data_IF_589039527269
#
_entry.id   IF_589039527269
#
_cell.length_a   1.000
_cell.length_b   1.000
_cell.length_c   1.000
_cell.angle_alpha   90.00
_cell.angle_beta   90.00
_cell.angle_gamma   90.00
#
_symmetry.space_group_name_H-M   'P 1'
#
loop_
_entity.id
_entity.type
_entity.pdbx_description
1 polymer ?
#
# COMPACT_ATOMS: atom_id res chain seq x y z
N UNK A 1 -14.48 -4.68 4.26
CA UNK A 1 -15.07 -3.27 4.91
C UNK A 1 -15.33 -2.16 5.72
N UNK A 2 -15.72 -3.09 7.02
CA UNK A 2 -15.44 -2.05 8.29
C UNK A 2 -13.61 -2.04 9.13
N UNK A 3 -13.00 -2.76 8.09
CA UNK A 3 -11.83 -2.28 8.24
C UNK A 3 -10.81 -1.41 7.49
N UNK A 4 -11.34 -1.27 6.56
CA UNK A 4 -10.75 -0.30 5.23
C UNK A 4 -11.30 0.61 5.51
N UNK A 5 -12.77 1.03 5.84
CA UNK A 5 -13.58 1.97 6.36
C UNK A 5 -13.00 2.79 7.97
N UNK A 6 -12.92 1.88 9.07
CA UNK A 6 -11.98 1.96 10.05
C UNK A 6 -10.93 3.08 9.70
N UNK A 7 -9.78 2.82 8.90
CA UNK A 7 -8.41 2.87 8.69
C UNK A 7 -8.86 4.40 8.02
N UNK A 8 -9.72 4.91 7.23
CA UNK A 8 -9.95 5.54 6.26
C UNK A 8 -10.28 6.81 7.84
N UNK A 9 -11.15 6.81 8.57
CA UNK A 9 -10.97 7.52 9.70
C UNK A 9 -9.76 7.78 10.62
N UNK A 10 -8.95 6.83 10.74
CA UNK A 10 -7.40 7.16 11.46
C UNK A 10 -7.61 6.07 12.53
N UNK A 11 -8.59 5.04 12.45
CA UNK A 11 -8.45 3.86 13.40
C UNK A 11 -7.69 3.03 13.00
N UNK A 12 -6.48 2.46 14.41
CA UNK A 12 -5.20 1.77 13.97
C UNK A 12 -5.98 0.39 13.16
N UNK A 13 -5.41 -0.15 12.33
CA UNK A 13 -6.09 -1.31 11.73
C UNK A 13 -5.06 -2.61 11.32
N UNK A 14 -5.22 -3.64 11.49
CA UNK A 14 -4.07 -4.62 10.72
C UNK A 14 -4.15 -4.82 9.52
N UNK A 15 -4.42 -3.31 8.43
CA UNK A 15 -4.43 -3.40 7.16
C UNK A 15 -3.30 -2.56 6.60
N UNK A 16 -2.03 -2.90 6.39
CA UNK A 16 -1.44 -1.47 5.48
C UNK A 16 -1.75 -1.88 3.75
N UNK A 17 -1.83 -0.34 3.87
CA UNK A 17 -2.27 0.05 2.70
C UNK A 17 -1.47 0.10 1.35
N UNK A 18 -0.57 -0.35 0.26
CA UNK A 18 -0.35 -0.13 -1.28
C UNK A 18 -0.69 -0.22 -2.10
N UNK A 19 -0.24 0.77 -3.16
CA UNK A 19 -0.41 0.58 -4.76
C UNK A 19 -0.32 -0.43 -5.30
N UNK A 20 -1.16 -0.38 -6.23
CA UNK A 20 -0.59 -0.90 -7.82
C UNK A 20 -0.19 -0.66 -8.70
N UNK A 21 -0.10 0.78 -8.53
CA UNK A 21 0.54 1.59 -10.03
C UNK A 21 1.97 1.83 -8.97
N UNK A 22 3.00 1.41 -10.05
CA UNK A 22 4.34 2.11 -9.45
C UNK A 22 4.65 3.56 -9.35
N UNK A 23 3.76 4.48 -10.46
CA UNK A 23 3.96 5.94 -10.52
C UNK A 23 3.53 6.00 -9.12
N UNK A 24 2.16 5.73 -8.68
CA UNK A 24 1.23 6.54 -7.61
C UNK A 24 2.48 5.86 -6.23
N UNK A 25 2.84 4.75 -6.04
CA UNK A 25 4.14 4.24 -5.37
C UNK A 25 5.15 5.28 -5.24
N UNK A 26 5.66 5.85 -6.49
CA UNK A 26 6.45 6.40 -6.49
C UNK A 26 6.59 7.90 -5.69
N UNK A 27 5.55 8.09 -6.53
CA UNK A 27 4.58 9.46 -5.82
C UNK A 27 4.68 10.12 -4.41
N UNK A 28 4.04 9.01 -3.76
CA UNK A 28 4.24 9.29 -2.29
C UNK A 28 5.48 8.37 -1.96
N UNK A 29 6.54 7.94 -2.28
CA UNK A 29 8.02 7.87 -1.84
C UNK A 29 8.69 9.49 -1.75
N UNK A 30 8.26 10.30 -2.94
CA UNK A 30 8.73 11.68 -3.24
C UNK A 30 8.14 12.84 -2.86
N UNK A 31 6.47 12.60 -2.36
CA UNK A 31 5.50 13.55 -2.65
C UNK A 31 6.28 15.17 -1.48
N UNK A 32 6.59 14.19 -0.41
CA UNK A 32 7.01 15.14 0.88
C UNK A 32 8.81 15.82 0.50
N UNK A 33 8.29 16.84 0.80
CA UNK A 33 9.44 17.79 0.71
C UNK A 33 9.98 18.03 1.88
N UNK A 34 9.45 18.20 3.15
CA UNK A 34 9.36 18.75 4.06
C UNK A 34 10.45 17.55 4.93
N UNK A 35 10.40 16.48 4.79
CA UNK A 35 12.09 15.98 5.36
C UNK A 35 13.35 16.04 4.30
N UNK A 36 13.87 16.85 5.10
CA UNK A 36 15.19 16.78 5.13
C UNK A 36 15.47 16.13 5.85
N UNK A 37 17.05 15.37 4.97
CA UNK A 37 17.92 14.09 5.54
C UNK A 37 19.19 15.00 6.43
N UNK A 38 19.39 14.54 7.55
CA UNK A 38 20.28 15.19 8.43
C UNK A 38 21.47 14.55 7.49
N UNK A 39 22.81 15.75 7.42
CA UNK A 39 24.21 15.77 6.74
C UNK A 39 24.74 14.29 7.15
N UNK A 40 24.77 13.78 6.25
CA UNK A 40 25.61 12.33 6.71
C UNK A 40 24.48 10.81 7.28
N UNK A 41 22.87 11.44 6.92
CA UNK A 41 22.19 10.30 6.79
C UNK A 41 22.34 9.02 5.82
N UNK A 42 21.92 8.34 5.68
CA UNK A 42 21.64 6.80 4.97
C UNK A 42 20.06 7.15 4.31
N UNK A 43 19.06 7.66 5.10
CA UNK A 43 17.81 7.83 5.12
C UNK A 43 17.70 8.41 3.45
N UNK A 44 17.23 7.75 2.82
CA UNK A 44 16.13 8.06 1.77
C UNK A 44 14.78 7.83 0.98
N UNK A 45 14.35 8.23 0.04
CA UNK A 45 12.96 7.51 -0.54
C UNK A 45 12.99 6.07 -1.24
N UNK A 46 12.10 5.44 -0.59
CA UNK A 46 11.83 3.70 -0.80
C UNK A 46 10.65 3.47 -1.31
N UNK A 47 10.92 3.03 -2.39
CA UNK A 47 10.02 2.29 -3.14
C UNK A 47 9.80 0.68 -2.67
N UNK A 48 8.82 0.18 -1.82
CA UNK A 48 9.00 -1.49 -1.96
C UNK A 48 7.69 -1.65 -2.75
N UNK A 49 8.40 -3.13 -3.37
CA UNK A 49 7.63 -4.05 -4.30
C UNK A 49 7.40 -5.14 -3.87
N UNK A 50 5.83 -5.43 -3.48
CA UNK A 50 5.18 -6.75 -3.00
C UNK A 50 5.19 -7.70 -4.22
N UNK A 51 5.37 -8.75 -3.68
CA UNK A 51 5.04 -9.89 -4.99
C UNK A 51 3.78 -10.39 -4.24
N UNK A 52 2.53 -10.50 -4.29
CA UNK A 52 1.26 -10.93 -3.79
C UNK A 52 1.15 -12.32 -4.26
N UNK A 53 1.39 -12.70 -5.08
CA UNK A 53 1.39 -13.73 -5.53
C UNK A 53 2.01 -15.29 -4.64
N UNK A 54 3.89 -14.56 -4.33
CA UNK A 54 4.41 -15.61 -3.56
C UNK A 54 4.02 -14.99 -2.48
N UNK A 55 3.27 -14.15 -1.75
CA UNK A 55 2.97 -13.93 -0.41
C UNK A 55 1.97 -15.24 0.01
N UNK A 56 0.54 -14.89 -0.99
CA UNK A 56 -0.31 -15.65 -0.92
C UNK A 56 -0.30 -16.99 -1.17
N UNK A 57 0.47 -17.34 -1.90
CA UNK A 57 0.97 -19.18 -1.85
C UNK A 57 1.25 -19.79 -0.95
N UNK A 58 2.22 -18.94 -0.01
CA UNK A 58 2.28 -18.85 1.68
C UNK A 58 1.33 -19.39 2.36
N UNK A 59 0.03 -18.51 1.94
CA UNK A 59 -1.45 -19.00 2.97
C UNK A 59 -2.11 -20.25 2.07
N UNK A 60 -0.99 -21.18 2.45
CA UNK A 60 -1.77 -23.07 1.94
C UNK A 60 -3.40 -23.19 1.98
N UNK A 61 -3.98 -22.24 2.49
CA UNK A 61 -5.44 -22.44 2.84
C UNK A 61 -6.66 -21.96 1.57
N UNK A 62 -5.97 -21.41 0.40
CA UNK A 62 -6.85 -20.26 -0.40
C UNK A 62 -6.42 -21.46 -1.94
N UNK A 63 -7.11 -22.49 -1.32
CA UNK A 63 -6.17 -23.56 -2.84
C UNK A 63 -7.34 -23.18 -4.25
N UNK A 64 -7.99 -21.93 -3.94
CA UNK A 64 -8.49 -21.56 -5.53
C UNK A 64 -8.52 -20.14 -4.78
N UNK A 65 -8.02 -19.32 -5.88
CA UNK A 65 -8.91 -18.30 -6.27
C UNK A 65 -7.10 -17.19 -6.92
N UNK A 66 -7.23 -16.09 -7.83
CA UNK A 66 -6.94 -15.26 -8.41
C UNK A 66 -5.28 -14.77 -7.62
N UNK A 67 -4.17 -14.11 -8.61
CA UNK A 67 -3.01 -13.61 -7.48
C UNK A 67 -3.47 -12.49 -6.59
N UNK A 68 -4.61 -11.98 -6.29
CA UNK A 68 -5.10 -11.22 -5.52
C UNK A 68 -6.85 -11.35 -5.20
N UNK A 69 -6.93 -11.72 -4.39
CA UNK A 69 -8.46 -12.08 -3.83
C UNK A 69 -9.40 -11.13 -3.44
N UNK A 70 -10.34 -11.02 -3.79
CA UNK A 70 -11.30 -9.94 -4.06
C UNK A 70 -12.34 -10.38 -2.68
N UNK A 71 -12.48 -9.56 -1.92
CA UNK A 71 -13.41 -9.53 -0.52
C UNK A 71 -14.75 -9.63 -0.76
N UNK A 72 -15.06 -8.87 -1.95
CA UNK A 72 -16.61 -8.42 -2.02
C UNK A 72 -17.26 -10.22 -2.71
N UNK A 73 -18.21 -10.59 -1.59
CA UNK A 73 -19.75 -10.85 -1.89
C UNK A 73 -19.65 -11.97 -2.65
N UNK A 74 -19.04 -12.54 -3.64
CA UNK A 74 -19.26 -13.65 -4.45
C UNK A 74 -18.86 -14.71 -4.07
N UNK A 75 -17.85 -15.12 -2.69
CA UNK A 75 -17.36 -15.96 -2.32
C UNK A 75 -17.32 -15.85 -0.77
N UNK A 76 -18.49 -16.15 -0.34
CA UNK A 76 -19.01 -16.14 1.17
C UNK A 76 -17.80 -17.07 2.02
N UNK A 77 -17.60 -18.38 1.14
CA UNK A 77 -16.20 -19.61 1.41
C UNK A 77 -15.11 -18.77 1.86
N UNK A 78 -14.38 -17.55 0.69
CA UNK A 78 -13.26 -16.99 1.30
C UNK A 78 -13.48 -15.86 2.48
N UNK A 79 -14.51 -15.38 2.60
CA UNK A 79 -14.53 -14.20 3.29
C UNK A 79 -14.83 -14.98 5.01
N UNK A 80 -15.57 -16.07 4.92
CA UNK A 80 -15.47 -17.00 6.62
C UNK A 80 -14.08 -17.67 6.66
N UNK A 81 -13.28 -18.28 5.45
CA UNK A 81 -12.05 -18.59 5.92
C UNK A 81 -11.39 -17.20 6.53
N UNK A 82 -11.26 -16.45 5.40
CA UNK A 82 -10.38 -15.25 6.10
C UNK A 82 -10.52 -14.63 7.54
N UNK A 83 -12.30 -14.24 8.07
CA UNK A 83 -12.63 -14.61 9.30
C UNK A 83 -12.05 -15.59 10.10
N UNK A 84 -12.09 -17.19 9.86
CA UNK A 84 -11.98 -17.87 10.59
C UNK A 84 -10.32 -17.72 11.64
N UNK A 85 -9.44 -17.22 10.50
CA UNK A 85 -7.38 -17.26 10.34
C UNK A 85 -7.36 -15.70 10.77
N UNK A 86 -8.15 -14.89 9.91
CA UNK A 86 -7.59 -13.21 10.64
C UNK A 86 -9.10 -12.53 11.29
N UNK A 87 -9.66 -12.75 11.66
CA UNK A 87 -11.16 -12.09 12.65
C UNK A 87 -10.27 -11.78 14.13
N UNK A 88 -11.42 -10.53 14.40
CA UNK A 88 -11.06 -10.28 15.56
C UNK A 88 -10.97 -11.11 16.89
N UNK A 89 -10.20 -11.30 17.30
CA UNK A 89 -9.77 -12.10 18.78
C UNK A 89 -9.33 -13.31 18.17
N UNK A 90 -8.96 -13.75 17.03
CA UNK A 90 -8.70 -15.07 16.36
C UNK A 90 -6.81 -15.36 16.64
N UNK A 91 -6.57 -15.99 18.03
CA UNK A 91 -5.07 -16.59 17.78
C UNK A 91 -5.03 -18.23 17.28
N UNK A 92 -4.08 -18.04 16.62
CA UNK A 92 -3.22 -19.37 16.09
C UNK A 92 -2.61 -19.84 16.80
N UNK A 93 -2.59 -20.84 16.87
CA UNK A 93 -0.90 -21.61 17.54
C UNK A 93 -0.17 -21.70 15.99
N UNK A 94 -0.32 -21.65 14.93
CA UNK A 94 0.39 -21.86 13.93
C UNK A 94 1.24 -20.26 13.15
N UNK A 95 1.92 -19.72 13.11
CA UNK A 95 2.11 -19.04 12.38
C UNK A 95 1.59 -18.52 10.87
N UNK A 96 0.55 -17.94 11.27
CA UNK A 96 -0.03 -17.85 9.42
C UNK A 96 0.75 -16.54 9.06
N UNK A 97 1.20 -16.78 8.22
CA UNK A 97 1.34 -15.23 7.11
C UNK A 97 0.58 -14.29 6.79
N UNK A 98 1.18 -13.11 6.33
CA UNK A 98 0.06 -11.77 6.25
C UNK A 98 -0.83 -12.36 4.52
N UNK A 99 -1.66 -11.91 4.15
CA UNK A 99 -1.96 -12.12 3.36
C UNK A 99 -2.66 -10.72 2.37
N UNK A 100 -2.18 -10.77 0.85
CA UNK A 100 -2.45 -9.32 0.23
C UNK A 100 -3.98 -9.69 -0.50
N UNK A 101 -5.09 -9.00 -0.19
CA UNK A 101 -6.29 -8.90 -0.47
C UNK A 101 -6.84 -7.44 -1.27
N UNK A 102 -7.70 -7.84 -2.33
CA UNK A 102 -7.87 -6.41 -2.66
C UNK A 102 -9.35 -6.40 -2.26
N UNK A 103 -9.86 -4.98 -1.32
CA UNK A 103 -10.98 -4.53 -0.36
C UNK A 103 -11.44 -3.53 -1.46
N UNK A 104 -12.41 -3.98 -2.26
CA UNK A 104 -13.14 -3.02 -2.59
C UNK A 104 -13.85 -2.27 -2.06
N UNK A 105 -13.79 -0.77 -1.94
CA UNK A 105 -14.25 0.18 -1.57
C UNK A 105 -14.97 1.45 -2.61
N UNK A 106 -15.90 1.56 -1.91
CA UNK A 106 -16.83 2.79 -2.96
C UNK A 106 -16.40 4.22 -2.77
N UNK A 107 -14.76 4.69 -2.90
CA UNK A 107 -13.89 5.49 -2.11
C UNK A 107 -13.16 5.69 -3.98
N UNK A 108 -13.38 6.86 -4.22
CA UNK A 108 -12.63 7.72 -5.44
C UNK A 108 -10.72 7.39 -4.80
N UNK A 109 -10.68 7.51 -3.50
CA UNK A 109 -9.37 7.88 -3.53
C UNK A 109 -8.61 6.66 -4.07
N UNK A 110 -9.36 5.50 -3.38
CA UNK A 110 -9.09 3.97 -3.55
C UNK A 110 -8.72 3.68 -4.52
N UNK A 111 -9.47 4.16 -5.69
CA UNK A 111 -9.66 3.73 -7.24
C UNK A 111 -8.52 4.47 -7.44
N UNK A 112 -8.67 6.17 -7.60
CA UNK A 112 -7.22 7.29 -7.85
C UNK A 112 -5.96 6.29 -7.86
N UNK A 113 -5.69 5.59 -6.39
CA UNK A 113 -4.75 5.23 -5.92
C UNK A 113 -4.24 3.76 -6.27
N UNK A 114 -5.53 3.25 -7.06
CA UNK A 114 -5.08 1.54 -7.25
C UNK A 114 -4.77 0.67 -6.13
N UNK A 115 -5.97 1.24 -5.24
CA UNK A 115 -4.96 0.61 -3.61
C UNK A 115 -5.69 -0.77 -3.24
N UNK A 116 -4.91 -1.69 -2.88
CA UNK A 116 -4.87 -2.68 -2.26
C UNK A 116 -4.21 -3.16 -0.91
N UNK A 117 -4.50 -3.72 -0.10
CA UNK A 117 -3.85 -4.06 1.13
C UNK A 117 -3.27 -5.53 1.26
N UNK A 118 -2.58 -5.10 2.29
CA UNK A 118 -2.50 -6.57 3.00
C UNK A 118 -2.65 -7.02 4.13
N UNK A 119 -3.35 -7.97 4.51
CA UNK A 119 -4.11 -7.96 6.27
C UNK A 119 -2.79 -8.98 7.24
N UNK A 120 -2.92 -8.49 7.89
CA UNK A 120 -1.42 -9.37 8.92
C UNK A 120 -2.71 -9.79 9.98
N UNK A 121 -1.70 -11.09 10.81
CA UNK A 121 -2.68 -11.74 11.58
C UNK A 121 -2.80 -10.42 13.39
N UNK A 122 -2.95 -11.30 14.33
CA UNK A 122 -3.21 -10.66 15.11
C UNK A 122 -1.50 -10.42 15.67
N UNK A 123 -0.59 -11.41 15.90
CA UNK A 123 0.80 -11.06 15.79
C UNK A 123 0.90 -11.15 15.16
N UNK A 124 1.85 -10.61 14.23
CA UNK A 124 2.84 -10.65 13.01
C UNK A 124 4.40 -9.40 13.09
N UNK A 125 5.25 -10.20 12.69
CA UNK A 125 6.40 -9.36 12.04
C UNK A 125 6.13 -8.68 11.22
N UNK A 126 6.92 -7.15 11.18
CA UNK A 126 6.77 -6.50 9.75
C UNK A 126 7.25 -7.38 8.94
N UNK A 127 6.68 -7.60 7.52
CA UNK A 127 7.05 -7.91 6.26
C UNK A 127 8.24 -7.95 5.71
N UNK A 128 9.40 -7.05 5.92
CA UNK A 128 10.93 -7.13 6.32
C UNK A 128 11.85 -7.81 7.03
N UNK A 129 10.45 -8.11 7.98
CA UNK A 129 11.42 -9.11 9.21
C UNK A 129 10.91 -10.80 8.91
N UNK A 130 9.94 -11.14 8.28
CA UNK A 130 9.42 -12.17 7.56
C UNK A 130 10.38 -13.00 7.07
N UNK A 131 10.76 -14.05 7.54
CA UNK A 131 11.71 -15.81 7.31
C UNK A 131 12.04 -15.54 5.55
N UNK A 132 10.56 -15.20 5.13
CA UNK A 132 10.45 -15.02 3.59
C UNK A 132 10.29 -14.16 2.85
N UNK A 133 10.20 -12.60 3.71
CA UNK A 133 10.95 -11.74 2.88
C UNK A 133 11.63 -11.41 1.66
N UNK A 134 12.95 -12.05 1.47
CA UNK A 134 13.52 -11.81 0.46
C UNK A 134 12.80 -12.36 -0.74
N UNK A 135 11.89 -13.10 -0.48
CA UNK A 135 10.96 -13.58 -1.59
C UNK A 135 9.80 -12.99 -2.63
N UNK A 136 10.07 -12.49 -1.39
CA UNK A 136 8.25 -11.67 -1.73
C UNK A 136 8.38 -9.85 -2.02
N UNK A 137 9.66 -9.25 -1.37
CA UNK A 137 10.07 -8.07 -1.55
C UNK A 137 11.36 -7.62 -1.88
N UNK A 138 11.12 -7.04 -3.15
CA UNK A 138 11.96 -5.64 -3.71
C UNK A 138 12.22 -4.43 -3.02
N UNK A 139 13.54 -3.80 -2.65
CA UNK A 139 13.80 -2.23 -2.06
C UNK A 139 14.39 -1.76 -3.02
N UNK A 140 13.58 -0.93 -3.57
CA UNK A 140 14.07 0.18 -4.34
C UNK A 140 14.36 1.24 -3.51
N UNK A 141 15.59 2.01 -3.66
CA UNK A 141 16.27 3.10 -3.00
C UNK A 141 16.30 4.37 -3.89
N UNK A 142 15.58 5.26 -3.70
CA UNK A 142 15.58 6.74 -4.42
C UNK A 142 16.91 7.42 -4.05
N UNK A 143 17.58 7.73 -4.97
CA UNK A 143 18.76 9.08 -4.50
C UNK A 143 17.93 10.47 -4.06
N UNK A 144 18.68 10.45 -3.04
CA UNK A 144 18.15 11.88 -2.10
C UNK A 144 18.00 13.13 -3.56
N UNK A 145 19.11 13.20 -4.06
CA UNK A 145 19.10 14.40 -5.47
C UNK A 145 18.03 14.28 -6.72
N UNK A 146 17.74 13.10 -6.67
CA UNK A 146 16.73 12.90 -7.75
C UNK A 146 15.60 13.11 -7.56
N UNK A 147 14.95 13.49 -6.15
CA UNK A 147 13.24 13.72 -5.47
C UNK A 147 13.09 14.71 -6.32
N UNK A 148 13.44 15.78 -6.40
CA UNK A 148 13.01 16.90 -6.94
C UNK A 148 12.61 17.20 -8.58
N UNK A 149 13.57 16.02 -9.06
CA UNK A 149 13.41 15.61 -10.07
C UNK A 149 12.35 15.02 -11.13
N UNK A 150 12.51 13.45 -9.69
CA UNK A 150 11.32 12.51 -10.26
C UNK A 150 9.57 13.11 -9.86
N UNK A 151 9.88 14.31 -9.00
CA UNK A 151 8.56 14.80 -8.61
C UNK A 151 7.82 16.00 -9.80
N UNK A 152 8.96 16.37 -10.80
CA UNK A 152 8.31 17.07 -11.67
C UNK A 152 7.90 16.34 -12.92
N UNK A 153 8.76 15.16 -13.07
CA UNK A 153 8.49 14.13 -14.16
C UNK A 153 7.56 13.16 -14.02
N UNK A 154 6.73 13.54 -12.42
CA UNK A 154 5.59 12.37 -12.20
C UNK A 154 4.74 13.63 -12.69
N UNK A 155 5.16 14.89 -12.58
CA UNK A 155 3.84 15.87 -12.70
C UNK A 155 3.65 16.07 -14.66
N UNK A 156 4.75 16.12 -14.84
CA UNK A 156 4.94 16.14 -16.39
C UNK A 156 3.88 15.41 -16.90
N UNK A 157 4.24 13.82 -16.64
CA UNK A 157 3.18 12.67 -17.06
C UNK A 157 1.97 12.73 -16.34
N UNK A 158 1.18 13.89 -16.00
CA UNK A 158 -0.08 13.35 -15.23
C UNK A 158 0.16 12.92 -13.91
N UNK A 159 0.93 12.38 -13.51
CA UNK A 159 0.64 12.05 -11.85
C UNK A 159 1.15 13.30 -10.85
N UNK A 160 -0.40 13.39 -10.56
CA UNK A 160 0.00 15.24 -9.43
C UNK A 160 -1.12 14.66 -8.13
N UNK A 161 -1.14 15.71 -7.29
CA UNK A 161 -2.03 15.69 -5.66
C UNK A 161 -3.22 15.68 -6.61
N UNK A 162 -3.97 16.29 -7.28
CA UNK A 162 -5.27 15.65 -7.92
C UNK A 162 -5.71 14.34 -8.38
N UNK A 163 -4.49 14.12 -9.30
CA UNK A 163 -4.83 12.76 -9.72
C UNK A 163 -4.67 11.66 -8.84
N UNK A 164 -4.29 11.64 -7.21
CA UNK A 164 -3.85 10.85 -6.37
C UNK A 164 -5.23 10.64 -5.49
N UNK A 165 -5.49 12.80 -5.09
CA UNK A 165 -6.00 12.52 -3.95
C UNK A 165 -7.43 13.51 -4.94
N UNK A 166 -8.34 13.04 -5.39
CA UNK A 166 -9.67 13.46 -5.67
C UNK A 166 -10.22 14.26 -5.01
N UNK A 167 -9.85 14.68 -3.65
CA UNK A 167 -10.76 16.33 -3.30
C UNK A 167 -9.79 17.51 -3.79
N UNK A 168 -10.82 18.48 -3.68
CA UNK A 168 -10.96 19.75 -4.23
C UNK A 168 -9.94 20.72 -3.35
N UNK A 169 -9.21 20.35 -2.55
CA UNK A 169 -8.48 21.01 -2.07
C UNK A 169 -7.28 20.66 -2.31
N UNK A 170 -6.87 19.50 -2.91
CA UNK A 170 -5.45 19.08 -3.82
C UNK A 170 -5.42 19.48 -5.13
N UNK A 171 -6.36 20.13 -5.48
CA UNK A 171 -5.90 21.01 -6.80
C UNK A 171 -5.22 22.29 -6.68
N UNK A 172 -5.78 23.04 -5.36
CA UNK A 172 -5.14 24.18 -4.72
C UNK A 172 -3.44 23.49 -5.13
N UNK A 173 -3.42 22.33 -4.58
CA UNK A 173 -1.11 22.29 -4.37
C UNK A 173 -0.99 21.72 -6.00
N UNK A 174 -1.74 21.38 -7.27
CA UNK A 174 -1.25 21.20 -8.78
C UNK A 174 -1.29 22.83 -8.81
N UNK A 175 -2.29 23.47 -8.58
CA UNK A 175 -1.65 24.92 -9.05
C UNK A 175 -0.31 25.95 -8.32
N UNK A 176 -0.45 25.40 -7.39
CA UNK A 176 0.93 26.14 -6.17
C UNK A 176 1.83 25.00 -6.82
N UNK A 177 2.05 24.27 -7.43
CA UNK A 177 3.03 23.05 -7.86
C UNK A 177 3.72 23.95 -9.26
N UNK A 178 2.70 24.12 -10.10
CA UNK A 178 2.46 24.64 -11.42
C UNK A 178 3.69 26.17 -11.21
N UNK A 179 2.85 26.66 -10.51
CA UNK A 179 3.78 27.79 -10.36
C UNK A 179 5.41 28.13 -9.76
N UNK A 180 5.48 27.22 -9.03
CA UNK A 180 6.80 26.97 -8.65
C UNK A 180 7.46 26.30 -9.75
N UNK A 181 7.19 25.16 -10.34
CA UNK A 181 7.86 24.78 -11.42
C UNK A 181 8.52 25.47 -13.11
N UNK A 182 7.13 26.87 -13.07
CA UNK A 182 7.42 27.68 -14.36
C UNK A 182 8.39 28.66 -13.69
#
# INVERSE_FOLDING_TARGET
>A
EWMSTAQHFGLPTRLLDWSQSPLSALFFAVENTSFEYEEGSNDCAVVWCLNPNALNERSRFIEDFNILPNIIEQNETLHNKLKEKYGVGVILPDEIPPIAIICPSNNSRIYAQRGVFTLFPLRSLPLEEQSFAGDILVKIKINKNLKQELKRQLFDIGISYSSIYPELEFISKDIKSEYLMN
#
